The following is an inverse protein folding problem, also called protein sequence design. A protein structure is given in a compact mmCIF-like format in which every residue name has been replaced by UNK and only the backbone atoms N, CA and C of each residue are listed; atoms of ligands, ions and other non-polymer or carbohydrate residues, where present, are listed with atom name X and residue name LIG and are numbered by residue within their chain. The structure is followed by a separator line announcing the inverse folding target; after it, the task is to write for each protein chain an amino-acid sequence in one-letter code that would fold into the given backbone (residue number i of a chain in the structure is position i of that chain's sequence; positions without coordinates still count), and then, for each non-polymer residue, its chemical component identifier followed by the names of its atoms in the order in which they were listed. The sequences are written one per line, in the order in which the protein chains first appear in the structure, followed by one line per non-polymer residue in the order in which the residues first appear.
data_IF_261393283258
#
_entry.id   IF_261393283258
#
_cell.length_a   1.000
_cell.length_b   1.000
_cell.length_c   1.000
_cell.angle_alpha   90.00
_cell.angle_beta   90.00
_cell.angle_gamma   90.00
#
_symmetry.space_group_name_H-M   'P 1'
#
loop_
_entity.id
_entity.type
_entity.pdbx_description
1 polymer ?
#
# COMPACT_ATOMS: atom_id res chain seq x y z
N UNK A 1 2.19 16.48 -32.43
CA UNK A 1 1.03 16.09 -31.38
C UNK A 1 0.64 14.64 -31.38
N UNK A 2 0.95 13.99 -31.08
CA UNK A 2 1.32 13.58 -29.45
C UNK A 2 2.06 12.47 -28.73
N UNK A 3 2.85 13.13 -27.99
CA UNK A 3 4.18 12.25 -27.71
C UNK A 3 3.22 11.76 -26.38
N UNK A 4 3.82 10.12 -26.78
CA UNK A 4 3.23 9.03 -26.16
C UNK A 4 4.11 9.37 -24.66
N UNK A 5 3.30 10.50 -23.87
CA UNK A 5 3.27 10.55 -22.23
C UNK A 5 4.33 8.89 -21.56
N UNK A 6 5.54 8.89 -21.39
CA UNK A 6 5.52 7.78 -20.73
C UNK A 6 4.89 8.03 -19.56
N UNK A 7 4.36 7.37 -18.88
CA UNK A 7 4.01 7.84 -17.51
C UNK A 7 5.40 7.37 -16.77
N UNK A 8 5.64 8.72 -16.26
CA UNK A 8 6.22 9.30 -15.47
C UNK A 8 5.90 8.58 -13.87
N UNK A 9 6.53 7.39 -13.63
CA UNK A 9 6.24 7.13 -12.02
C UNK A 9 6.04 8.30 -11.02
N UNK A 10 5.68 8.95 -10.90
CA UNK A 10 5.29 9.72 -10.03
C UNK A 10 5.68 9.75 -8.60
N UNK A 11 7.14 10.31 -7.98
CA UNK A 11 7.83 9.77 -6.85
C UNK A 11 6.27 10.16 -5.71
N UNK A 12 6.45 9.72 -4.94
CA UNK A 12 5.56 10.29 -3.80
C UNK A 12 5.95 11.57 -3.26
N UNK A 13 4.54 12.08 -3.26
CA UNK A 13 4.81 13.84 -3.07
C UNK A 13 4.21 14.60 -1.86
N UNK A 14 3.93 13.69 -1.09
CA UNK A 14 3.73 13.88 0.17
C UNK A 14 4.48 12.93 1.62
N UNK A 15 4.11 13.11 2.45
CA UNK A 15 4.70 12.50 3.78
C UNK A 15 3.67 12.75 5.40
N UNK A 16 3.19 11.51 5.08
CA UNK A 16 1.84 11.41 6.90
C UNK A 16 2.52 10.73 8.01
N UNK A 17 2.07 11.57 8.72
CA UNK A 17 2.15 10.83 10.15
C UNK A 17 1.04 9.44 10.56
N UNK A 18 1.81 8.75 11.06
CA UNK A 18 1.07 7.21 11.55
C UNK A 18 0.37 7.34 12.36
N UNK A 19 0.42 8.11 13.15
CA UNK A 19 -0.01 8.71 14.87
C UNK A 19 -1.38 9.25 14.04
N UNK A 20 -1.87 10.21 13.22
CA UNK A 20 -2.56 10.64 12.89
C UNK A 20 -3.59 10.09 11.71
N UNK A 21 -2.90 9.15 10.40
CA UNK A 21 -3.82 8.36 9.77
C UNK A 21 -4.14 7.06 10.64
N UNK A 22 -3.17 6.50 11.28
CA UNK A 22 -3.32 5.29 11.57
C UNK A 22 -3.66 5.06 12.62
N UNK A 23 -3.96 5.87 13.41
CA UNK A 23 -4.19 6.12 15.21
C UNK A 23 -2.91 5.44 16.21
N UNK A 24 -1.97 5.18 15.36
CA UNK A 24 -0.96 4.25 15.88
C UNK A 24 -0.07 4.99 16.44
N UNK A 25 0.35 4.70 17.52
CA UNK A 25 0.93 5.93 18.51
C UNK A 25 2.75 5.55 18.39
N UNK A 26 3.46 6.76 17.18
CA UNK A 26 4.75 6.36 16.56
C UNK A 26 4.79 7.55 16.20
N UNK A 27 6.19 8.34 15.93
CA UNK A 27 7.20 9.63 15.44
C UNK A 27 6.80 8.96 13.77
N UNK A 28 6.91 7.99 13.25
CA UNK A 28 7.19 7.34 11.77
C UNK A 28 6.82 8.47 10.63
N UNK A 29 7.07 8.88 10.06
CA UNK A 29 6.09 9.62 9.07
C UNK A 29 6.52 8.97 7.87
N UNK A 30 5.35 8.23 7.13
CA UNK A 30 6.04 7.60 5.86
C UNK A 30 5.51 8.79 4.35
N UNK A 31 5.94 7.96 3.47
CA UNK A 31 6.07 8.73 1.88
C UNK A 31 4.04 8.33 1.66
N UNK A 32 3.84 9.06 1.03
CA UNK A 32 2.30 9.37 0.53
C UNK A 32 2.61 10.08 -0.53
N UNK A 33 1.48 9.47 -1.27
CA UNK A 33 0.94 10.51 -2.65
C UNK A 33 -0.22 11.54 -2.20
N UNK A 34 -0.32 13.22 -2.80
CA UNK A 34 -1.56 14.18 -2.53
C UNK A 34 -2.74 13.69 -2.94
N UNK A 35 -2.77 12.91 -4.34
CA UNK A 35 -3.71 12.58 -5.12
C UNK A 35 -4.28 11.31 -4.85
N UNK A 36 -5.03 10.57 -4.88
CA UNK A 36 -5.17 9.16 -5.71
C UNK A 36 -5.41 8.95 -7.11
N UNK A 37 -4.84 7.71 -7.64
CA UNK A 37 -4.83 7.25 -9.07
C UNK A 37 -6.23 6.32 -9.03
N UNK A 38 -6.37 5.78 -10.33
CA UNK A 38 -7.41 4.79 -10.64
C UNK A 38 -6.95 3.49 -9.98
N UNK A 39 -5.54 3.14 -9.31
CA UNK A 39 -5.35 2.03 -9.00
C UNK A 39 -4.97 2.31 -7.29
N UNK A 40 -5.61 3.08 -6.64
CA UNK A 40 -5.27 2.95 -5.34
C UNK A 40 -7.00 2.80 -4.87
N UNK A 41 -6.90 1.26 -4.14
CA UNK A 41 -7.96 1.26 -3.41
C UNK A 41 -9.42 1.92 -2.51
N UNK A 42 -10.18 1.55 -2.61
CA UNK A 42 -11.47 2.26 -1.78
C UNK A 42 -11.12 2.13 -0.64
N UNK A 43 -11.06 3.65 0.28
CA UNK A 43 -11.37 3.15 1.51
C UNK A 43 -12.52 3.12 2.75
N UNK A 44 -11.96 2.17 3.07
CA UNK A 44 -12.67 1.69 4.56
C UNK A 44 -12.89 2.52 5.43
N UNK A 45 -13.79 3.73 6.17
CA UNK A 45 -13.32 4.42 7.06
C UNK A 45 -13.54 3.26 8.06
N UNK A 46 -14.70 2.15 8.53
CA UNK A 46 -14.22 1.71 9.64
C UNK A 46 -13.60 0.41 9.88
N UNK A 47 -12.23 0.63 8.65
CA UNK A 47 -11.20 -0.68 8.93
C UNK A 47 -10.45 -0.08 10.43
N UNK A 48 -10.20 -1.59 10.97
CA UNK A 48 -9.60 -1.28 12.20
C UNK A 48 -8.18 -2.35 11.66
N UNK A 49 -7.29 -1.43 12.26
CA UNK A 49 -5.53 -1.51 12.10
C UNK A 49 -5.31 -2.51 12.84
N UNK A 50 -4.63 -3.90 13.15
CA UNK A 50 -3.82 -4.06 13.39
C UNK A 50 -2.41 -3.80 13.87
N UNK A 51 -1.66 -3.10 14.87
CA UNK A 51 -1.02 -2.18 15.14
C UNK A 51 0.50 -2.70 14.57
N UNK A 52 0.74 -4.19 14.87
CA UNK A 52 1.99 -4.78 14.68
C UNK A 52 1.97 -5.16 12.83
N UNK A 53 1.53 -5.12 12.32
CA UNK A 53 0.63 -5.66 10.97
C UNK A 53 1.35 -3.94 9.97
N UNK A 54 0.67 -3.40 10.70
CA UNK A 54 0.86 -1.97 10.47
C UNK A 54 2.00 -1.42 10.20
N UNK A 55 2.54 -1.11 11.31
CA UNK A 55 4.31 -1.23 11.73
C UNK A 55 5.12 -1.59 10.60
N UNK A 56 4.59 -2.65 10.54
CA UNK A 56 5.90 -3.10 9.48
C UNK A 56 5.59 -3.39 7.78
N UNK A 57 3.91 -3.18 7.64
CA UNK A 57 3.54 -2.51 6.04
C UNK A 57 4.50 -0.78 6.18
N UNK A 58 4.31 -0.67 6.63
CA UNK A 58 4.51 1.24 6.91
C UNK A 58 5.95 1.38 6.68
N UNK A 59 6.81 0.50 7.50
CA UNK A 59 8.25 0.23 7.35
C UNK A 59 8.97 0.19 6.13
N UNK A 60 8.31 -1.03 5.41
CA UNK A 60 8.18 -1.48 4.05
C UNK A 60 7.98 0.04 3.07
N UNK A 61 7.28 0.86 3.13
CA UNK A 61 7.14 1.76 2.08
C UNK A 61 8.39 3.22 2.78
N UNK A 62 8.76 3.39 4.17
CA UNK A 62 9.29 4.54 4.43
C UNK A 62 11.11 3.72 4.07
N UNK A 63 11.50 2.63 4.45
CA UNK A 63 12.44 1.93 3.74
C UNK A 63 12.97 1.21 2.93
N UNK A 64 11.74 1.09 1.98
CA UNK A 64 11.84 0.37 0.84
C UNK A 64 12.74 -1.40 1.25
N UNK A 65 11.73 -1.46 1.99
CA UNK A 65 11.85 -3.20 2.61
C UNK A 65 10.31 -4.20 2.03
N UNK A 66 11.00 -5.47 1.50
CA UNK A 66 9.79 -6.29 1.25
C UNK A 66 9.82 -6.81 2.62
N UNK A 67 8.22 -6.73 2.62
CA UNK A 67 7.44 -7.07 3.75
C UNK A 67 6.55 -8.43 3.48
N UNK A 68 6.56 -9.38 4.42
CA UNK A 68 5.69 -10.64 3.76
C UNK A 68 4.93 -10.83 5.34
N UNK A 69 3.46 -10.73 4.93
CA UNK A 69 2.48 -11.04 6.09
C UNK A 69 1.57 -12.34 5.60
N UNK A 70 1.89 -12.99 6.85
CA UNK A 70 1.65 -14.27 6.89
C UNK A 70 0.52 -14.42 8.02
N UNK A 71 -0.64 -15.60 7.66
CA UNK A 71 -1.70 -16.01 8.76
C UNK A 71 -2.47 -16.80 8.01
N UNK A 72 -3.31 -17.48 8.77
CA UNK A 72 -4.69 -17.79 8.21
C UNK A 72 -5.46 -17.68 6.98
N UNK A 73 -6.06 -18.26 5.87
CA UNK A 73 -6.92 -17.68 5.30
C UNK A 73 -8.53 -16.99 6.01
N UNK A 74 -8.77 -15.87 5.21
CA UNK A 74 -9.55 -15.13 5.76
C UNK A 74 -9.35 -14.04 7.18
N UNK A 75 -8.05 -14.51 7.19
CA UNK A 75 -7.69 -13.30 8.43
C UNK A 75 -7.60 -11.88 7.47
N UNK A 76 -8.19 -11.31 6.73
CA UNK A 76 -8.31 -9.75 6.22
C UNK A 76 -6.83 -9.43 5.72
N UNK A 77 -5.80 -10.51 5.79
CA UNK A 77 -4.01 -9.93 4.86
C UNK A 77 -4.23 -8.91 3.48
N UNK A 78 -5.24 -9.64 2.81
CA UNK A 78 -4.96 -8.70 1.48
C UNK A 78 -5.50 -7.36 1.70
N UNK A 79 -6.88 -7.30 2.52
CA UNK A 79 -7.90 -5.88 3.08
C UNK A 79 -7.16 -5.17 3.61
N UNK A 80 -5.93 -5.24 4.42
CA UNK A 80 -4.85 -4.69 5.19
C UNK A 80 -3.90 -4.12 4.44
N UNK A 81 -3.59 -5.05 3.47
CA UNK A 81 -2.41 -4.43 2.63
C UNK A 81 -3.29 -2.86 1.70
N UNK A 82 -4.58 -3.62 1.27
CA UNK A 82 -5.21 -2.55 0.58
C UNK A 82 -5.55 -1.42 1.15
N UNK A 83 -6.03 -1.77 2.64
CA UNK A 83 -6.25 -0.13 3.09
C UNK A 83 -4.90 0.64 3.83
N UNK A 84 -3.91 0.15 3.87
CA UNK A 84 -2.61 0.76 4.10
C UNK A 84 -2.72 1.16 3.09
N UNK A 85 -2.68 0.66 1.63
CA UNK A 85 -2.29 1.75 0.32
C UNK A 85 -3.30 2.40 0.16
N UNK A 86 -4.56 2.59 0.53
CA UNK A 86 -5.61 3.42 0.58
C UNK A 86 -5.40 4.49 1.15
N UNK A 87 -5.07 4.13 2.80
CA UNK A 87 -4.70 5.86 3.30
C UNK A 87 -3.23 6.38 2.74
N UNK A 88 -2.67 6.22 1.98
CA UNK A 88 -1.17 6.39 1.57
C UNK A 88 -1.50 6.56 0.43
N UNK A 89 -2.24 6.83 -0.26
CA UNK A 89 -2.72 7.05 -1.92
C UNK A 89 -1.76 6.13 -2.62
N UNK A 90 -1.85 4.98 -2.21
CA UNK A 90 -0.75 4.41 -2.95
C UNK A 90 -1.52 3.20 -3.71
N UNK A 91 -0.72 3.20 -5.24
CA UNK A 91 -0.98 2.38 -6.61
C UNK A 91 -1.38 0.94 -5.96
N UNK A 92 -2.08 -0.27 -5.93
CA UNK A 92 -1.90 -1.58 -5.54
C UNK A 92 -2.68 -2.50 -6.60
N UNK A 93 -1.62 -2.75 -6.97
CA UNK A 93 -1.54 -4.31 -7.95
C UNK A 93 -1.15 -5.49 -7.08
N UNK A 94 -2.54 -6.08 -7.16
CA UNK A 94 -2.61 -7.59 -6.45
C UNK A 94 -2.51 -8.67 -7.79
N UNK A 95 -1.22 -9.69 -7.42
CA UNK A 95 -0.99 -10.88 -8.15
C UNK A 95 -1.32 -11.91 -7.89
N UNK A 96 -2.05 -12.57 -8.02
CA UNK A 96 -2.55 -13.95 -7.44
C UNK A 96 -1.79 -14.77 -8.01
N UNK A 97 -0.80 -15.75 -7.48
CA UNK A 97 0.24 -16.54 -7.50
C UNK A 97 -0.66 -18.06 -7.89
N UNK A 98 -1.04 -18.67 -8.66
CA UNK A 98 -1.62 -19.79 -8.70
C UNK A 98 -0.94 -20.68 -9.91
N UNK A 99 -1.31 -21.93 -10.32
CA UNK A 99 -0.11 -22.47 -11.42
C UNK A 99 -0.42 -22.32 -12.87
N UNK A 100 -1.18 -21.41 -13.28
CA UNK A 100 -1.24 -20.80 -14.38
C UNK A 100 -0.31 -19.85 -14.64
N UNK A 101 0.26 -18.75 -13.46
CA UNK A 101 0.83 -17.70 -13.92
C UNK A 101 2.56 -18.24 -13.63
N UNK A 102 3.20 -18.04 -15.41
CA UNK A 102 4.47 -18.51 -15.52
C UNK A 102 5.61 -17.23 -15.73
N UNK A 103 6.99 -17.52 -15.76
CA UNK A 103 7.77 -16.55 -15.36
C UNK A 103 7.63 -15.61 -16.96
N UNK A 104 7.04 -16.29 -18.27
CA UNK A 104 6.99 -15.37 -19.06
C UNK A 104 5.85 -13.98 -19.03
N UNK A 105 4.72 -14.58 -18.04
CA UNK A 105 3.28 -13.43 -17.54
C UNK A 105 4.17 -12.50 -17.06
N UNK A 106 5.60 -12.53 -16.26
CA UNK A 106 5.83 -11.38 -15.26
C UNK A 106 6.92 -10.29 -15.85
#
# INVERSE_FOLDING_TARGET
MTKMDLDIVKLPDAKVSVREVFGIDSDIGVPAYSEPDAHVPDVDPDYLFDRDTTLAILAGFAHNRRVMVSGYHGTGKSTHIEQVAARLNWPCIRINLDSHVSRIDL
#
